data_IF_807069767094
#
_entry.id   IF_807069767094
#
_cell.length_a   1.000
_cell.length_b   1.000
_cell.length_c   1.000
_cell.angle_alpha   90.00
_cell.angle_beta   90.00
_cell.angle_gamma   90.00
#
_symmetry.space_group_name_H-M   'P 1'
#
loop_
_entity.id
_entity.type
_entity.pdbx_description
1 polymer ?
#
# COMPACT_ATOMS: atom_id res chain seq x y z
N UNK A 1 40.11 -2.30 -45.49
CA UNK A 1 39.81 -3.19 -44.45
C UNK A 1 39.08 -2.49 -43.78
N UNK A 2 37.68 -3.31 -43.80
CA UNK A 2 36.36 -2.88 -43.65
C UNK A 2 36.40 -2.97 -42.30
N UNK A 3 36.06 -1.96 -41.27
CA UNK A 3 35.83 -2.39 -39.73
C UNK A 3 34.43 -2.69 -39.64
N UNK A 4 33.56 -3.21 -39.58
CA UNK A 4 32.20 -3.49 -39.00
C UNK A 4 31.88 -3.38 -37.72
N UNK A 5 31.22 -2.21 -37.61
CA UNK A 5 30.88 -1.63 -36.14
C UNK A 5 29.28 -2.03 -36.27
N UNK A 6 29.36 -3.55 -35.21
CA UNK A 6 28.33 -3.86 -34.36
C UNK A 6 27.54 -2.52 -34.07
N UNK A 7 26.38 -2.36 -34.31
CA UNK A 7 25.12 -1.71 -33.82
C UNK A 7 24.55 -2.60 -32.56
N UNK A 8 25.26 -2.71 -31.30
CA UNK A 8 24.37 -3.01 -30.10
C UNK A 8 23.01 -1.89 -30.23
N UNK A 9 21.87 -2.77 -30.85
CA UNK A 9 20.89 -2.29 -30.34
C UNK A 9 20.26 -2.87 -28.65
N UNK A 10 19.94 -1.68 -28.06
CA UNK A 10 19.88 -2.28 -26.44
C UNK A 10 17.84 -2.22 -26.95
N UNK A 11 17.78 -3.31 -26.77
CA UNK A 11 15.80 -3.53 -26.98
C UNK A 11 15.26 -2.49 -26.21
N UNK A 12 14.47 -0.95 -26.07
CA UNK A 12 14.45 -0.45 -24.82
C UNK A 12 13.21 -1.12 -24.37
N UNK A 13 13.73 -1.17 -22.94
CA UNK A 13 12.90 -1.87 -21.77
C UNK A 13 11.93 -0.95 -21.64
N UNK A 14 11.01 -0.69 -22.40
CA UNK A 14 9.22 0.11 -21.62
C UNK A 14 9.57 -0.29 -20.61
N UNK A 15 9.93 0.57 -19.37
CA UNK A 15 8.92 0.68 -18.26
C UNK A 15 7.49 0.73 -18.26
N UNK A 16 6.27 -0.09 -18.03
CA UNK A 16 5.53 0.23 -17.90
C UNK A 16 5.24 0.60 -16.03
N UNK A 17 4.53 1.74 -15.94
CA UNK A 17 4.24 2.16 -14.64
C UNK A 17 4.08 0.85 -14.24
N UNK A 18 4.59 1.03 -12.58
CA UNK A 18 3.69 0.33 -11.62
C UNK A 18 2.25 0.57 -11.34
N UNK A 19 1.18 -0.34 -11.69
CA UNK A 19 0.34 -0.18 -11.51
C UNK A 19 -0.42 0.08 -10.12
N UNK A 20 -0.63 1.15 -9.68
CA UNK A 20 -1.14 1.09 -8.04
C UNK A 20 -1.84 0.03 -7.25
N UNK A 21 -1.07 -0.65 -6.85
CA UNK A 21 -1.61 -2.15 -6.21
C UNK A 21 -2.59 -1.51 -5.28
N UNK A 22 -4.00 -1.81 -5.36
CA UNK A 22 -4.80 -1.85 -4.31
C UNK A 22 -4.78 -2.91 -2.99
N UNK A 23 -4.88 -2.07 -2.12
CA UNK A 23 -4.47 -2.55 -0.70
C UNK A 23 -5.44 -3.56 -0.40
N UNK A 24 -6.80 -3.50 -1.33
CA UNK A 24 -8.00 -4.82 -1.02
C UNK A 24 -7.56 -5.78 -1.45
N UNK A 25 -6.58 -5.82 -2.86
CA UNK A 25 -6.20 -7.22 -3.49
C UNK A 25 -5.41 -7.83 -2.42
N UNK A 26 -4.53 -7.39 -1.34
CA UNK A 26 -3.12 -8.35 -0.75
C UNK A 26 -3.76 -9.19 0.76
N UNK A 27 -5.39 -8.77 0.74
CA UNK A 27 -5.65 -9.54 2.18
C UNK A 27 -6.57 -11.06 1.84
N UNK A 28 -6.37 -11.21 0.47
CA UNK A 28 -7.15 -12.80 0.49
C UNK A 28 -5.69 -13.79 -0.04
N UNK A 29 -4.97 -13.72 0.11
CA UNK A 29 -3.44 -14.20 -0.46
C UNK A 29 -2.94 -14.51 0.67
N UNK A 30 -2.50 -15.74 0.50
CA UNK A 30 -1.82 -17.08 1.52
C UNK A 30 -0.85 -16.15 2.21
N UNK A 31 0.05 -15.88 3.47
CA UNK A 31 0.96 -15.36 3.83
C UNK A 31 2.29 -15.76 3.04
N UNK A 32 2.33 -16.67 2.66
CA UNK A 32 3.41 -17.29 1.73
C UNK A 32 3.69 -16.16 0.45
N UNK A 33 2.49 -15.80 -0.39
CA UNK A 33 2.17 -14.97 -1.31
C UNK A 33 2.51 -13.63 -0.94
N UNK A 34 2.30 -13.25 0.35
CA UNK A 34 2.60 -12.02 0.58
C UNK A 34 4.04 -12.11 0.73
N UNK A 35 4.66 -12.69 1.40
CA UNK A 35 6.19 -12.88 1.81
C UNK A 35 6.67 -12.81 0.35
N UNK A 36 6.25 -13.44 -0.34
CA UNK A 36 6.89 -13.56 -1.88
C UNK A 36 6.69 -11.95 -2.83
N UNK A 37 5.61 -11.61 -2.62
CA UNK A 37 5.46 -10.27 -3.01
C UNK A 37 6.49 -8.98 -2.61
N UNK A 38 6.26 -9.14 -1.33
CA UNK A 38 7.32 -8.32 -0.69
C UNK A 38 8.75 -8.38 -1.02
N UNK A 39 9.45 -9.99 -1.01
CA UNK A 39 10.39 -9.70 -1.42
C UNK A 39 10.54 -9.41 -3.24
N UNK A 40 9.90 -9.81 -3.93
CA UNK A 40 9.85 -9.06 -5.18
C UNK A 40 9.96 -7.84 -5.29
N UNK A 41 9.65 -7.23 -4.28
CA UNK A 41 8.73 -5.24 -4.39
C UNK A 41 10.00 -4.99 -3.63
N UNK A 42 11.01 -5.33 -3.06
CA UNK A 42 12.33 -5.42 -2.11
C UNK A 42 13.61 -5.61 -3.64
N UNK A 43 13.50 -6.09 -4.20
CA UNK A 43 14.52 -6.50 -5.48
C UNK A 43 14.38 -5.73 -6.58
N UNK A 44 12.83 -4.84 -6.68
CA UNK A 44 12.75 -3.87 -8.36
C UNK A 44 13.14 -2.58 -7.11
N UNK A 45 12.94 -2.03 -6.02
CA UNK A 45 13.71 -1.43 -5.39
C UNK A 45 15.03 -1.13 -5.44
N UNK A 46 15.70 -2.26 -4.95
CA UNK A 46 17.29 -2.55 -4.82
C UNK A 46 17.55 -2.19 -6.67
N UNK A 47 17.57 -2.79 -7.14
CA UNK A 47 17.05 -2.76 -9.32
C UNK A 47 17.01 -0.96 -8.96
N UNK A 48 15.95 -0.38 -8.73
CA UNK A 48 15.38 0.54 -9.39
C UNK A 48 16.59 2.10 -8.85
N UNK A 49 17.17 1.80 -7.10
CA UNK A 49 18.17 2.89 -7.12
C UNK A 49 19.43 2.07 -7.32
N UNK A 50 19.74 1.01 -7.53
CA UNK A 50 21.23 0.28 -8.58
C UNK A 50 21.13 1.49 -9.53
N UNK A 51 20.20 1.71 -10.44
CA UNK A 51 20.05 2.05 -11.98
C UNK A 51 20.34 3.61 -11.66
N UNK A 52 19.71 4.18 -11.11
CA UNK A 52 19.80 5.26 -10.78
C UNK A 52 21.05 6.02 -10.15
N UNK A 53 21.64 5.91 -9.10
CA UNK A 53 23.50 5.70 -8.46
C UNK A 53 23.67 5.60 -10.31
N UNK A 54 23.84 4.21 -10.78
CA UNK A 54 24.65 4.50 -11.78
C UNK A 54 24.72 5.56 -12.64
N UNK A 55 23.61 5.90 -13.18
CA UNK A 55 22.92 7.48 -13.67
C UNK A 55 24.02 8.08 -12.94
N UNK A 56 23.66 8.78 -11.71
CA UNK A 56 24.29 9.73 -11.20
C UNK A 56 25.66 9.79 -11.44
N UNK A 57 26.48 8.58 -11.05
CA UNK A 57 28.81 8.24 -10.92
C UNK A 57 28.58 9.27 -11.92
N UNK A 58 28.25 9.32 -13.33
CA UNK A 58 29.09 10.29 -14.23
C UNK A 58 29.18 11.80 -13.91
N UNK A 59 28.33 12.10 -13.22
CA UNK A 59 27.50 13.94 -12.76
C UNK A 59 28.47 13.91 -12.27
N UNK A 60 29.19 13.33 -11.33
CA UNK A 60 30.20 13.07 -10.07
C UNK A 60 31.19 12.80 -10.72
N UNK A 61 31.85 12.56 -11.62
CA UNK A 61 33.23 12.70 -12.31
C UNK A 61 33.37 11.13 -11.72
N UNK A 62 33.13 10.50 -11.23
CA UNK A 62 32.97 9.15 -11.00
C UNK A 62 32.79 7.75 -11.84
N UNK A 63 33.64 6.84 -11.60
CA UNK A 63 33.76 5.09 -12.46
C UNK A 63 32.04 4.90 -12.22
N UNK A 64 31.08 4.82 -13.41
CA UNK A 64 29.39 3.93 -12.81
C UNK A 64 30.30 2.27 -12.84
N UNK A 65 31.42 1.76 -12.85
CA UNK A 65 32.00 0.02 -12.51
C UNK A 65 32.13 0.40 -11.69
N UNK A 66 33.00 0.98 -10.76
CA UNK A 66 34.18 0.70 -9.60
C UNK A 66 34.06 1.67 -8.47
N UNK A 67 32.72 3.10 -8.82
CA UNK A 67 32.55 4.08 -8.31
C UNK A 67 33.46 5.00 -7.94
N UNK A 68 34.80 4.71 -8.31
CA UNK A 68 36.35 5.27 -8.10
C UNK A 68 36.07 7.04 -8.81
N UNK A 69 36.97 7.52 -8.61
CA UNK A 69 37.05 8.96 -8.92
C UNK A 69 38.04 8.67 -10.29
N UNK A 70 38.00 9.61 -11.35
CA UNK A 70 38.68 8.98 -12.23
C UNK A 70 40.11 9.90 -12.23
N UNK A 71 41.19 9.07 -12.93
CA UNK A 71 41.58 8.22 -13.24
C UNK A 71 41.35 7.27 -12.75
N UNK A 72 40.89 6.02 -13.21
CA UNK A 72 40.84 4.50 -12.69
C UNK A 72 41.16 3.68 -13.96
N UNK A 73 40.88 2.25 -13.24
CA UNK A 73 41.34 1.05 -14.33
C UNK A 73 40.47 1.02 -15.18
N UNK A 74 38.96 1.17 -15.44
CA UNK A 74 38.04 1.47 -16.40
C UNK A 74 38.24 2.60 -17.27
N UNK A 75 38.86 4.32 -16.59
CA UNK A 75 38.69 5.18 -17.96
C UNK A 75 39.42 6.08 -17.29
N UNK A 76 40.28 6.53 -18.57
CA UNK A 76 42.04 7.62 -18.15
C UNK A 76 40.80 9.14 -18.34
N UNK A 77 39.99 9.27 -18.85
CA UNK A 77 39.51 10.78 -18.13
C UNK A 77 37.85 10.61 -18.56
N UNK A 78 37.22 11.62 -18.07
CA UNK A 78 36.08 11.54 -18.10
C UNK A 78 34.90 11.62 -19.15
N UNK A 79 35.42 12.21 -19.98
CA UNK A 79 35.43 12.54 -21.24
C UNK A 79 34.99 10.85 -21.82
N UNK A 80 35.49 9.77 -21.44
CA UNK A 80 35.17 8.33 -21.91
C UNK A 80 34.36 7.81 -21.38
N UNK A 81 33.44 8.26 -20.13
CA UNK A 81 31.98 7.85 -19.50
C UNK A 81 30.84 7.99 -20.54
N UNK A 82 30.34 6.68 -20.75
CA UNK A 82 29.20 6.92 -21.27
C UNK A 82 28.33 7.71 -20.91
N UNK A 83 27.74 9.14 -21.59
CA UNK A 83 26.78 10.15 -20.79
C UNK A 83 25.09 9.54 -21.00
N UNK A 84 24.80 8.77 -20.09
CA UNK A 84 23.74 8.17 -19.89
C UNK A 84 22.29 9.52 -20.14
N UNK A 85 21.86 8.94 -21.11
CA UNK A 85 21.18 10.13 -20.95
C UNK A 85 19.76 9.85 -19.90
N UNK A 86 19.76 11.50 -19.41
CA UNK A 86 18.73 11.51 -18.21
C UNK A 86 17.88 10.64 -18.13
N UNK A 87 17.48 9.45 -17.52
CA UNK A 87 16.15 8.53 -17.56
C UNK A 87 15.27 10.09 -16.56
N UNK A 88 14.18 10.75 -17.55
CA UNK A 88 13.27 11.55 -16.60
C UNK A 88 12.72 10.87 -15.74
N UNK A 89 12.94 11.16 -14.11
CA UNK A 89 12.62 10.53 -13.40
C UNK A 89 11.54 11.95 -13.38
N UNK A 90 10.64 11.64 -13.75
CA UNK A 90 9.07 12.50 -13.45
C UNK A 90 8.12 11.49 -12.50
N UNK A 91 8.67 11.52 -11.36
CA UNK A 91 8.34 11.23 -10.25
C UNK A 91 8.69 11.23 -8.85
N UNK A 92 8.34 11.75 -8.08
CA UNK A 92 8.39 12.38 -6.44
C UNK A 92 9.15 10.93 -5.99
N UNK A 93 10.81 11.19 -5.71
CA UNK A 93 11.42 11.02 -4.51
C UNK A 93 10.79 11.14 -3.79
N UNK A 94 10.27 10.58 -2.74
CA UNK A 94 9.46 10.76 -1.26
C UNK A 94 10.85 11.39 -0.68
N UNK A 95 10.58 12.49 0.48
CA UNK A 95 11.85 13.23 0.68
C UNK A 95 12.92 13.01 1.61
N UNK A 96 12.78 11.39 1.95
CA UNK A 96 13.18 10.53 3.28
C UNK A 96 15.08 10.49 2.62
N UNK A 97 15.39 10.10 2.04
CA UNK A 97 16.50 9.73 1.42
C UNK A 97 17.87 10.75 0.69
N UNK A 98 16.96 11.83 0.61
CA UNK A 98 17.94 13.42 0.24
C UNK A 98 18.51 14.27 1.54
N UNK A 99 18.77 13.38 2.64
CA UNK A 99 18.97 14.04 3.75
C UNK A 99 20.39 13.71 4.47
N UNK A 100 21.29 13.20 3.19
CA UNK A 100 22.91 12.80 3.54
C UNK A 100 24.03 12.71 2.37
N UNK A 101 23.96 13.79 2.01
CA UNK A 101 24.75 14.29 0.95
C UNK A 101 24.74 15.87 0.80
N UNK A 102 25.49 17.06 2.13
CA UNK A 102 25.50 17.95 2.06
C UNK A 102 26.70 18.35 3.30
N UNK A 103 27.74 17.28 3.65
CA UNK A 103 28.37 17.58 4.72
C UNK A 103 29.69 18.39 4.19
N UNK A 104 30.00 19.50 3.88
CA UNK A 104 30.91 19.96 3.30
C UNK A 104 30.82 20.68 4.95
N UNK A 105 32.58 20.28 5.71
CA UNK A 105 32.85 21.17 6.68
C UNK A 105 32.58 22.65 6.51
N UNK A 106 32.78 23.43 7.32
CA UNK A 106 33.92 24.18 7.79
C UNK A 106 33.23 24.04 9.30
N UNK A 107 35.30 23.82 10.02
CA UNK A 107 35.79 24.18 11.44
C UNK A 107 34.68 24.94 12.23
N UNK A 108 34.64 24.49 13.49
CA UNK A 108 34.41 24.93 15.01
C UNK A 108 33.19 25.31 15.21
N UNK A 109 33.14 25.51 16.96
CA UNK A 109 32.46 26.26 18.03
C UNK A 109 31.10 25.11 18.40
N UNK A 110 31.33 24.36 19.19
CA UNK A 110 30.76 24.55 20.72
C UNK A 110 29.68 24.93 21.09
N UNK A 111 28.23 24.28 21.61
CA UNK A 111 27.78 24.22 22.81
C UNK A 111 27.05 25.66 23.05
N UNK A 112 25.80 25.76 22.76
CA UNK A 112 25.07 26.48 23.56
C UNK A 112 23.88 25.98 23.44
N UNK A 113 22.83 25.57 24.54
CA UNK A 113 21.71 25.47 25.15
C UNK A 113 21.31 26.53 26.06
N UNK A 114 20.27 27.35 25.39
CA UNK A 114 19.44 28.21 26.11
C UNK A 114 19.71 29.85 25.99
N UNK A 115 18.60 30.22 25.08
CA UNK A 115 18.67 31.66 26.08
C UNK A 115 16.66 32.26 25.40
N UNK A 116 16.28 32.24 26.59
CA UNK A 116 14.89 32.84 26.73
C UNK A 116 14.43 33.53 25.63
N UNK A 117 13.19 33.67 25.55
CA UNK A 117 11.64 34.57 24.95
C UNK A 117 11.78 35.82 26.34
N UNK A 118 12.25 37.05 26.07
CA UNK A 118 11.68 37.98 26.80
C UNK A 118 11.89 39.32 25.78
N UNK A 119 10.91 39.70 25.50
CA UNK A 119 10.97 41.43 25.71
C UNK A 119 12.05 42.37 24.68
N UNK A 120 12.24 42.31 23.96
CA UNK A 120 12.59 43.46 22.90
C UNK A 120 11.35 44.62 23.32
N UNK A 121 11.52 45.50 23.54
CA UNK A 121 10.76 46.82 23.77
C UNK A 121 11.30 47.53 22.41
N UNK A 122 11.08 47.74 21.87
CA UNK A 122 11.00 48.72 21.01
C UNK A 122 11.15 50.14 20.49
N UNK A 123 12.88 50.49 20.73
CA UNK A 123 12.85 51.78 21.11
C UNK A 123 12.51 52.76 19.94
N UNK A 124 11.65 53.48 19.76
CA UNK A 124 11.02 54.22 19.14
C UNK A 124 12.01 55.26 18.81
N UNK A 125 13.06 54.87 18.20
CA UNK A 125 13.80 56.79 17.92
C UNK A 125 12.67 57.46 17.42
N UNK A 126 12.15 58.87 17.83
CA UNK A 126 11.68 59.96 17.21
C UNK A 126 12.34 61.36 16.25
N UNK A 127 13.43 60.82 15.35
CA UNK A 127 13.90 61.91 15.08
C UNK A 127 13.06 62.98 14.27
N UNK A 128 13.16 64.10 15.05
CA UNK A 128 12.35 65.65 14.37
C UNK A 128 13.81 66.50 13.68
N UNK A 129 14.08 66.35 12.08
CA UNK A 129 14.33 67.65 11.59
C UNK A 129 13.40 68.46 11.59
N UNK A 130 13.51 69.85 11.81
CA UNK A 130 12.53 70.89 11.02
C UNK A 130 12.65 71.05 9.78
N UNK A 131 13.22 70.90 9.22
CA UNK A 131 13.09 70.64 7.50
C UNK A 131 12.33 69.91 6.61
N UNK A 132 11.24 69.83 6.58
CA UNK A 132 10.28 69.17 5.91
C UNK A 132 10.30 68.35 4.62
N UNK A 133 11.85 68.09 4.06
CA UNK A 133 11.95 67.80 2.73
C UNK A 133 12.97 66.21 2.66
N UNK A 134 13.13 65.91 4.05
CA UNK A 134 13.85 64.55 3.78
C UNK A 134 12.83 63.08 3.94
N UNK A 135 12.21 63.57 4.03
CA UNK A 135 10.55 62.30 4.05
C UNK A 135 10.58 61.39 3.21
N UNK A 136 10.60 62.18 1.94
CA UNK A 136 10.40 61.30 0.24
C UNK A 136 12.00 60.35 0.09
N UNK A 137 13.13 60.37 0.82
CA UNK A 137 14.11 59.77 0.30
C UNK A 137 14.19 58.60 0.85
N UNK A 138 13.59 58.60 2.23
CA UNK A 138 13.55 57.01 3.13
C UNK A 138 12.12 56.44 2.40
N UNK A 139 10.98 56.80 1.85
CA UNK A 139 10.25 56.30 1.20
C UNK A 139 10.67 55.47 -0.24
N UNK A 140 11.22 56.01 -0.92
CA UNK A 140 12.23 55.72 -2.09
C UNK A 140 13.07 54.76 -1.86
N UNK A 141 13.81 54.89 -0.68
CA UNK A 141 14.78 53.32 -0.58
C UNK A 141 14.60 52.10 -1.34
N UNK A 142 15.33 51.82 -2.02
CA UNK A 142 15.14 50.16 -3.23
C UNK A 142 15.42 49.03 -1.37
N UNK A 143 15.87 49.09 -0.52
CA UNK A 143 15.69 48.37 0.39
C UNK A 143 14.51 47.86 0.61
N UNK A 144 13.48 49.39 1.42
CA UNK A 144 12.37 48.91 1.66
C UNK A 144 11.32 48.10 0.65
N UNK A 145 11.99 48.46 -0.62
CA UNK A 145 10.59 47.91 -1.54
C UNK A 145 11.59 46.81 -1.49
N UNK A 146 12.26 46.12 -0.87
CA UNK A 146 13.09 44.29 -1.08
C UNK A 146 12.43 43.66 -0.51
N UNK A 147 11.85 44.91 1.29
CA UNK A 147 11.43 44.31 2.73
C UNK A 147 10.14 44.10 2.42
N UNK A 148 9.08 44.76 1.61
CA UNK A 148 8.01 44.90 0.96
C UNK A 148 7.31 43.21 -0.09
N UNK A 149 8.35 43.04 -1.08
CA UNK A 149 8.30 42.12 -1.77
C UNK A 149 9.02 41.01 -1.08
N UNK A 150 9.35 40.86 0.07
CA UNK A 150 9.72 40.01 0.80
C UNK A 150 8.70 39.31 1.43
N UNK A 151 7.71 40.07 2.40
CA UNK A 151 6.50 40.28 2.84
C UNK A 151 5.45 39.70 2.36
N UNK A 152 5.21 39.98 0.43
CA UNK A 152 4.37 39.38 -0.49
C UNK A 152 4.49 37.68 -0.57
N UNK A 153 6.39 37.68 -0.61
CA UNK A 153 6.56 36.14 -0.82
C UNK A 153 6.35 35.24 0.20
N UNK A 154 6.60 35.67 1.73
CA UNK A 154 6.31 35.19 2.67
C UNK A 154 4.66 34.82 3.26
N UNK A 155 3.59 35.77 2.96
CA UNK A 155 2.20 35.70 2.72
C UNK A 155 1.95 34.74 1.53
N UNK A 156 2.62 34.75 1.07
CA UNK A 156 2.18 33.70 -0.44
C UNK A 156 2.80 31.88 0.18
N UNK A 157 4.07 31.77 0.92
CA UNK A 157 4.34 30.80 1.20
C UNK A 157 3.27 30.33 2.52
N UNK A 158 2.96 31.54 3.36
CA UNK A 158 2.00 30.97 4.70
C UNK A 158 0.77 30.58 4.21
N UNK A 159 0.04 30.95 2.53
CA UNK A 159 -1.07 30.72 2.24
C UNK A 159 -0.43 29.12 1.54
N UNK A 160 0.35 28.51 0.87
CA UNK A 160 0.61 27.72 0.44
C UNK A 160 0.94 26.40 1.60
N UNK A 161 1.60 26.71 2.62
CA UNK A 161 1.78 25.86 4.02
C UNK A 161 0.22 25.45 4.69
N UNK A 162 -0.97 26.66 5.10
CA UNK A 162 -2.16 26.20 5.31
C UNK A 162 -2.47 25.76 4.38
N UNK A 163 -2.69 26.00 2.73
CA UNK A 163 -3.66 25.02 2.11
C UNK A 163 -2.93 23.43 2.21
N UNK A 164 -1.88 23.24 2.15
CA UNK A 164 -1.26 21.73 2.70
C UNK A 164 -1.42 21.03 3.53
N UNK A 165 -1.51 21.46 4.93
CA UNK A 165 -2.05 21.23 5.95
C UNK A 165 -3.29 21.07 6.15
N UNK A 166 -4.54 22.04 5.81
CA UNK A 166 -6.01 21.99 5.18
C UNK A 166 -5.95 20.10 4.53
N UNK A 167 -5.31 20.37 4.05
CA UNK A 167 -5.31 18.93 2.85
C UNK A 167 -4.90 17.73 3.12
N UNK A 168 -3.74 17.90 4.15
CA UNK A 168 -3.34 16.70 5.17
C UNK A 168 -4.39 16.50 6.07
N UNK A 169 -5.23 17.43 6.69
CA UNK A 169 -5.95 17.06 7.61
C UNK A 169 -7.39 16.65 7.40
N UNK A 170 -7.98 16.81 6.01
CA UNK A 170 -8.67 16.28 5.21
C UNK A 170 -7.90 14.67 4.85
N UNK A 171 -7.16 14.46 4.55
CA UNK A 171 -6.50 13.33 4.07
C UNK A 171 -6.83 12.22 5.58
N UNK A 172 -6.39 13.22 6.54
CA UNK A 172 -5.80 12.25 7.46
C UNK A 172 -7.88 11.64 8.30
N UNK A 173 -8.61 12.67 8.27
CA UNK A 173 -9.87 12.67 8.76
C UNK A 173 -10.63 11.69 8.20
N UNK A 174 -10.57 11.27 6.50
CA UNK A 174 -10.73 10.25 5.45
C UNK A 174 -10.33 8.94 6.26
N UNK A 175 -8.98 8.79 6.31
CA UNK A 175 -8.45 7.52 6.74
C UNK A 175 -9.14 7.12 8.20
N UNK A 176 -9.17 7.99 9.26
CA UNK A 176 -10.26 7.80 10.28
C UNK A 176 -11.35 7.35 10.45
N UNK A 177 -12.13 8.02 9.57
CA UNK A 177 -13.31 7.52 9.37
C UNK A 177 -13.99 6.31 8.97
N UNK A 178 -12.64 5.78 7.82
CA UNK A 178 -12.65 4.06 7.20
C UNK A 178 -12.37 3.12 8.51
N UNK A 179 -11.03 3.37 9.12
CA UNK A 179 -10.68 3.05 10.42
C UNK A 179 -12.21 2.18 11.22
N UNK A 180 -12.80 3.83 11.33
CA UNK A 180 -14.01 3.48 12.32
C UNK A 180 -14.77 2.51 11.81
N UNK A 181 -15.36 2.75 10.48
CA UNK A 181 -16.36 1.84 9.59
C UNK A 181 -15.58 0.26 9.90
N UNK A 182 -14.53 0.13 9.52
CA UNK A 182 -13.55 -0.94 9.26
C UNK A 182 -14.30 -1.93 11.16
N UNK A 183 -13.87 -0.75 11.83
CA UNK A 183 -13.81 -1.18 13.31
C UNK A 183 -15.43 -1.88 13.75
N UNK A 184 -16.57 -1.14 13.13
CA UNK A 184 -17.83 -0.56 13.60
C UNK A 184 -18.63 -2.77 12.65
N UNK A 185 -17.54 -2.73 11.72
CA UNK A 185 -18.17 -3.91 11.38
C UNK A 185 -17.29 -5.06 11.41
N UNK A 186 -16.66 -4.93 11.76
CA UNK A 186 -15.85 -6.30 13.03
C UNK A 186 -16.85 -6.70 13.98
N UNK A 187 -17.25 -5.32 14.62
CA UNK A 187 -17.79 -5.50 15.53
C UNK A 187 -19.23 -6.11 15.19
N UNK A 188 -20.05 -5.92 14.21
CA UNK A 188 -21.17 -6.68 14.04
C UNK A 188 -20.94 -7.95 13.32
N UNK A 189 -20.10 -8.20 12.60
CA UNK A 189 -19.26 -9.38 12.44
C UNK A 189 -19.03 -10.17 13.63
N UNK A 190 -18.48 -9.84 15.13
CA UNK A 190 -18.31 -10.69 16.46
C UNK A 190 -19.48 -11.07 16.88
N UNK A 191 -20.50 -9.91 17.22
CA UNK A 191 -21.55 -10.30 17.39
C UNK A 191 -22.70 -11.69 16.23
N UNK A 192 -22.62 -11.20 15.83
CA UNK A 192 -23.33 -12.02 14.65
C UNK A 192 -22.49 -13.80 14.78
N UNK A 193 -21.03 -13.68 14.82
CA UNK A 193 -20.69 -15.15 15.52
C UNK A 193 -21.16 -15.21 16.49
N UNK A 194 -21.07 -14.59 17.18
CA UNK A 194 -21.37 -14.97 19.07
C UNK A 194 -23.08 -15.54 19.07
N UNK A 195 -23.93 -14.86 18.30
CA UNK A 195 -25.46 -15.36 17.66
C UNK A 195 -25.63 -16.72 17.59
N UNK A 196 -24.49 -16.96 16.39
CA UNK A 196 -24.66 -17.97 15.95
C UNK A 196 -23.51 -19.43 16.48
N UNK A 197 -22.68 -18.82 17.83
CA UNK A 197 -22.16 -20.07 18.38
C UNK A 197 -23.29 -20.18 19.60
N UNK A 198 -23.94 -19.49 19.84
CA UNK A 198 -25.16 -18.94 21.12
C UNK A 198 -26.25 -20.31 20.31
N UNK A 199 -27.11 -20.49 19.47
CA UNK A 199 -27.87 -21.06 18.77
C UNK A 199 -27.09 -22.56 18.28
N UNK A 200 -26.00 -22.88 17.83
CA UNK A 200 -25.38 -24.00 17.41
C UNK A 200 -25.30 -24.79 18.99
N UNK A 201 -25.00 -24.09 20.03
CA UNK A 201 -25.21 -24.41 21.82
C UNK A 201 -26.29 -25.02 22.15
N UNK A 202 -27.48 -24.09 21.83
CA UNK A 202 -28.73 -24.44 21.90
C UNK A 202 -29.45 -25.64 21.59
N UNK A 203 -28.91 -25.65 20.01
CA UNK A 203 -29.05 -26.91 19.07
C UNK A 203 -27.88 -28.23 20.08
N UNK A 204 -27.38 -28.02 20.41
CA UNK A 204 -26.52 -29.31 20.52
C UNK A 204 -26.89 -29.95 22.30
N UNK A 205 -27.43 -28.98 22.97
CA UNK A 205 -28.04 -29.01 24.17
C UNK A 205 -29.76 -29.71 24.25
N UNK A 206 -30.38 -29.23 23.00
CA UNK A 206 -31.55 -30.12 22.58
C UNK A 206 -31.24 -31.65 22.15
N UNK A 207 -30.35 -31.40 20.98
CA UNK A 207 -29.99 -33.09 20.64
C UNK A 207 -29.34 -34.23 21.70
N UNK A 208 -28.54 -33.09 22.78
CA UNK A 208 -28.22 -33.81 24.16
C UNK A 208 -29.47 -34.51 25.13
N UNK A 209 -30.03 -33.37 25.39
CA UNK A 209 -31.71 -33.80 25.89
C UNK A 209 -32.21 -34.93 25.83
N UNK A 210 -32.58 -35.00 24.48
CA UNK A 210 -33.36 -35.83 23.30
C UNK A 210 -32.49 -37.16 23.42
N UNK A 211 -31.30 -37.65 23.57
CA UNK A 211 -30.36 -38.65 23.15
C UNK A 211 -30.39 -39.27 24.51
N UNK A 212 -30.05 -37.99 25.78
CA UNK A 212 -30.40 -38.64 27.50
C UNK A 212 -31.84 -39.17 27.58
N UNK A 213 -32.98 -38.47 27.35
CA UNK A 213 -34.32 -39.42 26.91
C UNK A 213 -34.45 -40.25 26.66
N UNK A 214 -33.79 -40.72 24.89
CA UNK A 214 -34.09 -41.93 24.60
C UNK A 214 -33.33 -42.86 25.70
N UNK A 215 -31.90 -42.88 26.11
CA UNK A 215 -31.54 -43.70 26.68
C UNK A 215 -32.63 -44.38 28.28
N UNK A 216 -33.02 -43.38 28.56
CA UNK A 216 -33.85 -43.44 29.96
C UNK A 216 -35.44 -44.62 29.75
N UNK A 217 -35.59 -43.79 28.32
CA UNK A 217 -36.76 -44.94 28.13
C UNK A 217 -36.70 -46.71 27.50
N UNK A 218 -34.95 -46.61 27.14
CA UNK A 218 -34.24 -48.37 26.61
C UNK A 218 -34.07 -48.48 27.96
N UNK A 219 -34.00 -47.88 29.16
CA UNK A 219 -33.58 -48.76 30.41
C UNK A 219 -34.76 -49.54 30.67
N UNK A 220 -34.78 -50.92 30.62
CA UNK A 220 -35.56 -52.27 30.25
C UNK A 220 -36.49 -52.13 31.83
N UNK A 221 -37.75 -52.18 31.69
CA UNK A 221 -38.48 -52.48 32.76
C UNK A 221 -38.02 -54.05 32.89
N UNK A 222 -37.09 -54.31 33.72
CA UNK A 222 -36.79 -55.63 34.03
C UNK A 222 -37.52 -55.61 35.21
N UNK A 223 -38.52 -56.26 35.31
CA UNK A 223 -39.63 -56.67 36.20
C UNK A 223 -41.04 -57.14 35.27
N UNK A 224 -40.96 -58.47 34.68
CA UNK A 224 -42.32 -58.63 34.72
C UNK A 224 -43.14 -58.34 33.40
N UNK A 225 -43.14 -59.40 32.38
CA UNK A 225 -44.42 -60.10 31.39
C UNK A 225 -43.39 -60.77 30.34
N UNK A 226 -43.33 -61.99 30.67
CA UNK A 226 -43.25 -63.22 29.44
C UNK A 226 -44.76 -62.62 29.38
N UNK A 227 -45.32 -62.97 28.19
CA UNK A 227 -46.86 -62.95 27.67
C UNK A 227 -46.54 -62.79 25.69
N UNK A 228 -46.78 -63.76 25.30
CA UNK A 228 -47.53 -63.71 23.58
C UNK A 228 -47.07 -62.55 22.84
N UNK A 229 -46.02 -62.85 21.56
CA UNK A 229 -45.57 -62.49 20.86
C UNK A 229 -47.13 -63.18 20.00
N UNK A 230 -48.02 -62.53 19.48
CA UNK A 230 -48.62 -62.75 17.90
C UNK A 230 -48.59 -61.60 17.25
N UNK A 231 -48.30 -62.20 16.11
CA UNK A 231 -48.42 -61.34 14.58
C UNK A 231 -49.14 -60.22 14.86
N UNK A 232 -48.48 -58.96 14.65
CA UNK A 232 -49.25 -57.34 14.07
C UNK A 232 -48.12 -57.52 12.95
N UNK A 233 -48.74 -57.39 11.68
CA UNK A 233 -48.21 -56.46 10.43
C UNK A 233 -47.88 -55.68 10.74
N UNK A 234 -46.46 -55.14 10.05
CA UNK A 234 -45.54 -53.89 10.44
C UNK A 234 -46.01 -53.38 8.54
N UNK A 235 -46.94 -52.29 9.34
CA UNK A 235 -47.18 -50.70 8.54
C UNK A 235 -45.97 -50.06 8.52
N UNK A 236 -45.22 -50.82 7.69
CA UNK A 236 -44.06 -49.67 6.82
C UNK A 236 -44.17 -48.06 6.98
N UNK A 237 -43.85 -47.16 8.33
CA UNK A 237 -43.89 -45.74 7.83
C UNK A 237 -43.16 -45.25 6.68
N UNK A 238 -43.47 -45.01 5.57
CA UNK A 238 -42.91 -44.16 4.18
C UNK A 238 -41.63 -43.36 4.76
N UNK A 239 -40.39 -44.29 4.62
CA UNK A 239 -39.64 -43.24 4.76
C UNK A 239 -38.99 -42.76 3.31
N UNK A 240 -39.34 -41.15 3.20
CA UNK A 240 -39.36 -40.52 2.32
C UNK A 240 -38.70 -39.04 2.48
N UNK A 241 -37.97 -38.71 3.49
CA UNK A 241 -36.74 -37.39 3.36
C UNK A 241 -35.69 -37.65 3.15
N UNK A 242 -34.92 -38.72 2.90
CA UNK A 242 -33.33 -38.76 2.53
C UNK A 242 -33.31 -38.78 1.18
N UNK A 243 -34.14 -38.98 0.44
CA UNK A 243 -34.11 -39.20 -0.91
C UNK A 243 -34.32 -37.50 -1.78
N UNK A 244 -34.51 -36.61 -0.79
CA UNK A 244 -34.78 -35.29 -1.41
C UNK A 244 -32.88 -34.45 -0.82
N UNK A 245 -32.57 -34.86 -0.15
CA UNK A 245 -31.37 -34.30 0.50
C UNK A 245 -30.45 -34.75 -0.75
N UNK A 246 -30.48 -35.83 -1.52
CA UNK A 246 -29.34 -36.63 -1.74
C UNK A 246 -29.49 -35.85 -3.47
N UNK A 247 -30.72 -35.76 -3.52
CA UNK A 247 -30.86 -34.83 -4.74
C UNK A 247 -30.69 -33.95 -4.82
N UNK A 248 -31.29 -32.69 -3.90
CA UNK A 248 -30.16 -31.48 -3.77
C UNK A 248 -28.61 -31.54 -3.93
N UNK A 249 -28.18 -32.66 -3.18
CA UNK A 249 -26.64 -32.49 -3.56
C UNK A 249 -26.11 -32.95 -4.58
N UNK A 250 -26.60 -34.01 -5.08
CA UNK A 250 -26.28 -34.00 -6.48
C UNK A 250 -26.63 -32.80 -7.39
N UNK A 251 -27.67 -32.28 -7.76
CA UNK A 251 -27.73 -30.93 -7.93
C UNK A 251 -26.85 -29.60 -7.52
N UNK A 252 -26.28 -29.40 -6.56
CA UNK A 252 -25.19 -28.31 -5.98
C UNK A 252 -24.21 -28.70 -6.59
N UNK A 253 -23.49 -30.24 -6.94
CA UNK A 253 -22.80 -31.11 -7.51
C UNK A 253 -22.50 -30.85 -8.90
N UNK A 254 -23.53 -30.75 -9.83
CA UNK A 254 -23.57 -30.20 -11.41
C UNK A 254 -23.47 -29.13 -11.35
N UNK A 255 -24.18 -27.97 -10.58
CA UNK A 255 -23.95 -26.89 -10.92
C UNK A 255 -22.73 -26.10 -10.42
N UNK A 256 -21.86 -26.70 -9.24
CA UNK A 256 -20.28 -26.16 -9.35
C UNK A 256 -19.66 -26.68 -10.58
N UNK A 257 -19.73 -27.96 -11.08
CA UNK A 257 -18.91 -28.44 -12.39
C UNK A 257 -19.26 -27.53 -13.61
N UNK A 258 -20.48 -27.11 -13.62
CA UNK A 258 -20.98 -26.12 -14.56
C UNK A 258 -20.24 -24.90 -14.34
N UNK A 259 -20.09 -24.21 -13.08
CA UNK A 259 -19.32 -23.03 -12.59
C UNK A 259 -18.03 -23.33 -13.09
N UNK A 260 -17.02 -24.45 -12.64
CA UNK A 260 -15.75 -24.70 -12.78
C UNK A 260 -15.45 -24.90 -14.36
N UNK A 261 -16.09 -25.08 -14.90
CA UNK A 261 -16.24 -25.31 -16.76
C UNK A 261 -15.96 -23.73 -17.41
N UNK A 262 -17.35 -23.15 -17.05
CA UNK A 262 -17.52 -21.53 -17.28
C UNK A 262 -16.06 -20.70 -17.02
N UNK A 263 -15.87 -21.11 -15.34
CA UNK A 263 -14.30 -20.70 -14.81
C UNK A 263 -12.96 -20.78 -16.09
N UNK A 264 -13.02 -21.89 -16.51
CA UNK A 264 -11.68 -22.09 -17.29
C UNK A 264 -11.63 -21.68 -18.64
N UNK A 265 -13.29 -21.53 -19.25
CA UNK A 265 -13.22 -21.06 -21.08
C UNK A 265 -12.99 -19.71 -20.72
N UNK A 266 -13.27 -18.94 -19.20
CA UNK A 266 -13.03 -18.19 -19.44
C UNK A 266 -11.73 -17.69 -18.96
N UNK A 267 -10.57 -18.12 -18.40
CA UNK A 267 -9.48 -18.60 -18.29
C UNK A 267 -8.87 -18.21 -20.01
N UNK A 268 -9.26 -19.45 -20.44
CA UNK A 268 -8.62 -19.75 -22.01
C UNK A 268 -9.19 -18.51 -22.57
N UNK A 269 -9.91 -17.94 -23.04
CA UNK A 269 -10.35 -16.73 -23.40
C UNK A 269 -9.91 -15.53 -23.05
N UNK A 270 -9.33 -15.32 -22.18
CA UNK A 270 -8.14 -14.48 -21.49
C UNK A 270 -6.46 -14.46 -22.09
N UNK A 271 -6.25 -16.20 -21.88
CA UNK A 271 -5.36 -16.30 -22.61
C UNK A 271 -5.39 -16.11 -23.97
N UNK A 272 -6.06 -16.63 -24.83
CA UNK A 272 -6.17 -16.01 -26.48
C UNK A 272 -5.78 -14.12 -26.34
N UNK A 273 -6.53 -13.50 -26.03
CA UNK A 273 -6.55 -12.51 -25.92
C UNK A 273 -5.44 -12.30 -25.41
N UNK A 274 -4.68 -12.44 -24.54
CA UNK A 274 -3.09 -11.89 -24.44
C UNK A 274 -2.31 -12.46 -24.85
N UNK A 275 -1.93 -13.54 -26.22
CA UNK A 275 -1.34 -14.11 -27.04
C UNK A 275 -1.69 -13.21 -28.27
N UNK A 276 -2.48 -12.79 -28.30
CA UNK A 276 -2.98 -11.40 -29.61
C UNK A 276 -2.36 -10.39 -29.16
N UNK A 277 -2.54 -9.96 -27.85
CA UNK A 277 -1.81 -8.21 -27.72
C UNK A 277 -0.08 -8.57 -27.88
N UNK A 278 0.05 -9.93 -27.47
CA UNK A 278 1.29 -9.98 -27.30
C UNK A 278 2.20 -9.86 -28.84
N UNK A 279 1.50 -10.66 -29.41
CA UNK A 279 1.58 -10.96 -31.39
C UNK A 279 1.13 -8.87 -32.11
N UNK A 280 0.56 -8.47 -31.73
CA UNK A 280 0.33 -7.15 -32.38
C UNK A 280 1.46 -6.15 -31.78
N UNK A 281 2.14 -6.35 -30.29
CA UNK A 281 3.52 -5.88 -30.48
C UNK A 281 4.30 -5.88 -30.97
N UNK A 282 4.51 -6.81 -31.78
CA UNK A 282 5.70 -7.22 -32.97
C UNK A 282 5.72 -6.77 -33.61
#
# INVERSE_FOLDING_TARGET
MDLQTDEIQNPGQIFEKPKQFSVEMLMDKSDEELQVALEELRKKDLQYSGVLLQSLLPSQGRCPVCTLKVPCKHYSSIDQIPKQKPVHAKRSVSPILNLSCNLETPESSSLSVYSASSGQKSLQMRFRTSDGTVYQDILNHPQRRKSLEEYRKLKQIEKIEIYRENKLRKEIEKIEELKRQQAEEKEKLREAEEKRKKYAEKQKAKIRAYRGAEMNKKKPVEGETEIKIKNRSVDEPKRRPNNIKLFRLQELRRKKKNLDYIIDLQFENLEKEKKQRMNQEK
#
